data_IF_981577055828
#
_entry.id   IF_981577055828
#
_cell.length_a   1.000
_cell.length_b   1.000
_cell.length_c   1.000
_cell.angle_alpha   90.00
_cell.angle_beta   90.00
_cell.angle_gamma   90.00
#
_symmetry.space_group_name_H-M   'P 1'
#
loop_
_entity.id
_entity.type
_entity.pdbx_description
1 polymer ?
#
# COMPACT_ATOMS: atom_id res chain seq x y z
N UNK A 1 20.51 -18.76 -10.58
CA UNK A 1 19.85 -19.77 -9.76
C UNK A 1 18.17 -19.82 -10.15
N UNK A 2 17.29 -20.59 -10.28
CA UNK A 2 16.30 -20.14 -10.98
C UNK A 2 15.03 -20.82 -9.66
N UNK A 3 14.70 -20.01 -8.55
CA UNK A 3 13.96 -20.35 -8.22
C UNK A 3 12.81 -19.38 -8.46
N UNK A 4 11.48 -19.71 -8.20
CA UNK A 4 9.98 -18.92 -8.63
C UNK A 4 9.17 -19.32 -8.07
N UNK A 5 8.93 -18.40 -7.16
CA UNK A 5 7.38 -18.21 -5.97
C UNK A 5 6.17 -18.25 -6.84
N UNK A 6 6.49 -17.64 -7.98
CA UNK A 6 4.90 -17.91 -9.11
C UNK A 6 4.21 -19.57 -8.84
N UNK A 7 5.86 -20.43 -9.08
CA UNK A 7 5.56 -21.96 -9.66
C UNK A 7 5.89 -22.54 -8.34
N UNK A 8 6.53 -22.17 -7.08
CA UNK A 8 6.59 -22.74 -6.16
C UNK A 8 8.17 -23.26 -5.85
N UNK A 9 8.10 -22.94 -4.98
CA UNK A 9 9.75 -23.36 -4.31
C UNK A 9 9.64 -24.06 -3.17
N UNK A 10 10.40 -26.08 -3.41
CA UNK A 10 10.26 -26.65 -2.50
C UNK A 10 11.15 -26.54 -1.45
N UNK A 11 11.42 -26.37 0.11
CA UNK A 11 12.76 -26.29 1.05
C UNK A 11 13.07 -27.71 1.46
N UNK A 12 13.73 -28.17 1.31
CA UNK A 12 14.28 -29.12 2.28
C UNK A 12 15.06 -28.97 3.50
N UNK A 13 14.27 -29.36 4.80
CA UNK A 13 14.67 -28.89 5.70
C UNK A 13 15.44 -30.74 6.10
N UNK A 14 16.43 -30.62 6.83
CA UNK A 14 17.39 -32.08 7.25
C UNK A 14 17.82 -32.04 8.59
N UNK A 15 18.54 -33.13 9.32
CA UNK A 15 19.10 -32.94 10.15
C UNK A 15 18.30 -33.21 11.36
N UNK A 16 17.98 -32.78 12.64
CA UNK A 16 17.07 -33.08 13.85
C UNK A 16 15.26 -32.78 13.35
N UNK A 17 15.49 -31.82 12.55
CA UNK A 17 14.48 -31.10 12.66
C UNK A 17 13.43 -32.21 11.48
N UNK A 18 14.16 -32.27 10.53
CA UNK A 18 13.98 -33.43 9.37
C UNK A 18 14.28 -34.87 9.52
N UNK A 19 14.57 -35.15 10.77
CA UNK A 19 15.17 -36.42 11.13
C UNK A 19 13.87 -37.19 10.61
N UNK A 20 13.00 -37.55 11.25
CA UNK A 20 12.05 -38.32 10.75
C UNK A 20 10.86 -38.27 9.58
N UNK A 21 11.27 -37.54 8.48
CA UNK A 21 10.83 -37.63 7.38
C UNK A 21 9.33 -36.64 7.97
N UNK A 22 9.44 -35.79 8.66
CA UNK A 22 8.25 -35.02 9.60
C UNK A 22 9.12 -33.80 9.67
N UNK A 23 8.24 -32.52 10.03
CA UNK A 23 8.30 -31.25 10.18
C UNK A 23 7.76 -31.02 11.75
N UNK A 24 8.57 -30.54 12.51
CA UNK A 24 7.82 -29.84 13.85
C UNK A 24 6.77 -28.63 13.20
N UNK A 25 5.97 -28.57 13.99
CA UNK A 25 4.68 -27.80 13.73
C UNK A 25 5.38 -26.06 14.03
N UNK A 26 6.35 -26.01 14.79
CA UNK A 26 7.40 -24.80 15.35
C UNK A 26 8.16 -24.57 14.59
N UNK A 27 8.73 -25.17 14.08
CA UNK A 27 9.79 -24.90 12.78
C UNK A 27 9.13 -24.68 11.42
N UNK A 28 8.09 -25.27 11.00
CA UNK A 28 7.43 -25.33 10.03
C UNK A 28 6.88 -23.41 10.16
N UNK A 29 6.23 -22.78 11.40
CA UNK A 29 5.66 -21.73 11.25
C UNK A 29 6.40 -21.03 11.22
N UNK A 30 8.15 -21.18 11.79
CA UNK A 30 9.01 -20.05 11.80
C UNK A 30 9.54 -19.79 10.67
N UNK A 31 9.73 -20.70 9.73
CA UNK A 31 10.18 -21.16 8.00
C UNK A 31 8.82 -20.18 7.46
N UNK A 32 8.06 -20.19 7.60
CA UNK A 32 7.07 -19.81 6.82
C UNK A 32 6.83 -17.97 7.20
N UNK A 33 7.21 -17.64 8.49
CA UNK A 33 6.56 -16.55 8.90
C UNK A 33 8.19 -15.64 8.30
N UNK A 34 9.20 -16.48 8.46
CA UNK A 34 10.63 -15.50 7.95
C UNK A 34 10.88 -15.50 6.24
N UNK A 35 10.30 -16.46 6.12
CA UNK A 35 9.96 -16.22 4.68
C UNK A 35 9.27 -15.42 3.82
N UNK A 36 8.08 -15.63 4.26
CA UNK A 36 7.01 -14.63 4.11
C UNK A 36 7.48 -12.97 4.66
N UNK A 37 8.21 -12.88 5.52
CA UNK A 37 8.69 -11.43 6.01
C UNK A 37 9.80 -10.80 5.09
N UNK A 38 10.59 -12.11 4.94
CA UNK A 38 11.78 -11.85 3.83
C UNK A 38 11.10 -11.50 1.99
N UNK A 39 10.01 -12.19 1.91
CA UNK A 39 9.74 -11.51 0.52
C UNK A 39 8.47 -10.08 0.61
N UNK A 40 8.25 -9.78 1.32
CA UNK A 40 7.52 -8.55 1.85
C UNK A 40 8.54 -7.38 2.04
N UNK A 41 10.00 -7.70 2.47
CA UNK A 41 10.61 -6.44 2.34
C UNK A 41 11.40 -6.55 1.52
N UNK A 42 11.76 -7.14 0.84
CA UNK A 42 11.94 -7.77 -0.78
C UNK A 42 10.88 -6.51 -1.21
N UNK A 43 9.90 -6.85 -1.45
CA UNK A 43 8.53 -5.77 -2.57
C UNK A 43 8.22 -4.50 -1.81
N UNK A 44 8.66 -4.54 -0.49
CA UNK A 44 8.78 -2.79 -0.20
C UNK A 44 10.06 -2.31 -0.60
N UNK A 45 11.14 -2.39 -0.34
CA UNK A 45 12.19 -1.87 -0.65
C UNK A 45 12.76 -1.95 -1.76
N UNK A 46 13.12 -3.05 -2.91
CA UNK A 46 12.95 -3.39 -3.92
C UNK A 46 12.80 -3.44 -5.30
N UNK A 47 11.42 -3.06 -4.97
CA UNK A 47 10.66 -2.45 -6.12
C UNK A 47 10.70 -1.07 -6.48
N UNK A 48 10.60 -0.67 -7.41
CA UNK A 48 10.45 0.78 -7.91
C UNK A 48 9.06 1.00 -8.82
N UNK A 49 8.69 1.66 -8.11
CA UNK A 49 7.32 1.76 -8.18
C UNK A 49 6.28 3.27 -7.71
N UNK A 50 6.34 4.06 -8.77
CA UNK A 50 6.26 5.87 -8.58
C UNK A 50 3.93 5.08 -7.60
N UNK A 51 3.83 3.92 -8.24
CA UNK A 51 2.57 3.50 -7.70
C UNK A 51 2.25 2.46 -5.76
N UNK A 52 1.14 2.60 -5.68
CA UNK A 52 1.48 2.03 -3.81
C UNK A 52 1.11 0.77 -4.14
N UNK A 53 2.16 0.00 -3.41
CA UNK A 53 2.84 -1.53 -3.10
C UNK A 53 1.88 -1.94 -2.40
N UNK A 54 0.58 -3.01 -2.89
CA UNK A 54 0.19 -3.70 -2.07
C UNK A 54 0.53 -5.25 -1.42
N UNK A 55 1.58 -5.00 -0.64
CA UNK A 55 1.77 -6.07 -0.02
C UNK A 55 1.12 -7.00 0.68
N UNK A 56 -0.72 -7.47 -0.07
CA UNK A 56 -0.98 -8.63 0.15
C UNK A 56 -0.90 -9.20 -0.67
N UNK A 57 -0.55 -8.38 -2.16
CA UNK A 57 -0.15 -9.06 -3.40
C UNK A 57 1.28 -10.41 -3.10
N UNK A 58 2.15 -10.17 -2.21
CA UNK A 58 3.14 -10.53 -1.95
C UNK A 58 3.58 -12.02 -0.63
N UNK A 59 1.85 -12.13 -0.18
CA UNK A 59 1.64 -12.99 0.64
C UNK A 59 2.16 -14.46 0.08
N UNK A 60 2.34 -15.00 0.67
CA UNK A 60 3.41 -16.93 0.35
C UNK A 60 1.89 -17.94 1.70
N UNK A 61 1.93 -18.54 0.29
CA UNK A 61 1.12 -19.94 0.55
C UNK A 61 1.72 -21.53 1.03
N UNK A 62 1.56 -22.09 1.98
CA UNK A 62 2.15 -23.33 2.14
C UNK A 62 0.86 -24.39 1.01
N UNK A 63 2.04 -24.39 -0.18
CA UNK A 63 1.31 -25.11 -1.56
C UNK A 63 1.21 -26.83 -1.27
N UNK A 64 2.03 -27.43 -0.46
CA UNK A 64 1.86 -28.56 -0.25
C UNK A 64 3.07 -29.07 0.67
N UNK A 65 3.04 -30.24 1.01
CA UNK A 65 3.54 -30.73 1.83
C UNK A 65 4.07 -32.33 1.58
N UNK A 66 4.94 -33.00 1.12
CA UNK A 66 5.31 -34.42 1.28
C UNK A 66 5.15 -35.18 2.09
N UNK A 67 4.61 -36.64 1.35
CA UNK A 67 3.91 -37.55 2.45
C UNK A 67 5.50 -38.36 2.76
N UNK A 68 6.39 -38.17 4.18
CA UNK A 68 7.06 -38.98 4.12
C UNK A 68 8.22 -38.13 4.27
N UNK A 69 8.41 -36.49 3.79
CA UNK A 69 9.57 -35.89 3.76
C UNK A 69 9.12 -34.58 4.63
N UNK A 70 10.43 -33.83 5.02
CA UNK A 70 10.25 -32.29 5.44
C UNK A 70 10.77 -31.67 4.50
N UNK A 71 10.04 -31.47 3.56
CA UNK A 71 9.79 -30.82 2.32
C UNK A 71 8.46 -30.16 2.28
N UNK A 72 8.28 -29.03 2.90
CA UNK A 72 7.23 -28.07 2.51
C UNK A 72 7.42 -27.57 1.22
N UNK A 73 6.59 -26.95 0.47
CA UNK A 73 6.54 -25.97 -0.33
C UNK A 73 5.48 -24.88 -0.44
N UNK A 74 6.84 -23.92 -0.84
CA UNK A 74 5.86 -22.32 -1.02
C UNK A 74 5.71 -21.74 -2.02
N UNK A 75 4.42 -20.79 -1.96
CA UNK A 75 4.11 -20.16 -3.80
C UNK A 75 3.42 -18.72 -3.13
N UNK A 76 3.63 -18.04 -3.56
CA UNK A 76 2.86 -16.41 -4.14
C UNK A 76 1.04 -17.49 -3.53
N UNK A 77 0.27 -16.35 -2.74
CA UNK A 77 -0.98 -16.42 -3.11
C UNK A 77 -1.64 -16.06 -4.50
N UNK A 78 -2.72 -17.01 -5.08
CA UNK A 78 -2.92 -16.71 -6.20
C UNK A 78 -4.60 -15.81 -5.61
N UNK A 79 -4.62 -15.18 -4.67
CA UNK A 79 -5.20 -13.83 -4.25
C UNK A 79 -4.86 -12.55 -4.45
N UNK A 80 -4.41 -12.30 -5.90
CA UNK A 80 -4.15 -10.69 -6.15
C UNK A 80 -5.24 -9.60 -5.94
N UNK A 81 -5.06 -8.77 -5.70
CA UNK A 81 -5.83 -7.23 -5.26
C UNK A 81 -5.16 -6.59 -6.59
N UNK A 82 -5.59 -6.48 -7.76
CA UNK A 82 -5.39 -5.16 -8.97
C UNK A 82 -5.82 -4.09 -8.45
N UNK A 83 -5.04 -3.08 -8.49
CA UNK A 83 -5.03 -1.85 -8.57
C UNK A 83 -5.83 -1.19 -9.74
N UNK A 84 -6.86 -0.26 -9.68
CA UNK A 84 -6.96 0.35 -10.94
C UNK A 84 -6.39 0.64 -11.99
N UNK A 85 -5.37 0.58 -12.22
CA UNK A 85 -4.32 0.87 -13.05
C UNK A 85 -3.08 -0.26 -13.44
N UNK A 86 -3.21 -0.98 -13.19
CA UNK A 86 -2.45 -1.91 -12.81
C UNK A 86 -2.43 -3.87 -13.43
N UNK A 87 -3.53 -4.10 -14.14
CA UNK A 87 -3.62 -5.47 -14.14
C UNK A 87 -2.37 -6.41 -14.48
N UNK A 88 -1.20 -5.78 -15.28
CA UNK A 88 -0.17 -6.45 -15.80
C UNK A 88 0.92 -5.70 -14.35
N UNK A 89 0.68 -4.80 -13.75
CA UNK A 89 1.89 -4.41 -12.92
C UNK A 89 2.18 -5.76 -11.62
N UNK A 90 1.34 -6.32 -10.85
CA UNK A 90 1.36 -6.80 -10.19
C UNK A 90 2.38 -8.34 -10.26
N UNK A 91 2.31 -9.07 -11.63
CA UNK A 91 2.89 -9.44 -12.59
C UNK A 91 4.46 -9.14 -12.69
N UNK A 92 4.71 -7.95 -12.69
CA UNK A 92 5.84 -7.90 -13.22
C UNK A 92 6.91 -7.14 -11.76
N UNK A 93 5.59 -6.88 -10.76
CA UNK A 93 6.09 -6.66 -9.25
C UNK A 93 7.08 -8.28 -8.96
N UNK A 94 6.11 -8.89 -8.74
CA UNK A 94 6.17 -10.41 -8.54
C UNK A 94 7.68 -10.85 -9.39
N UNK A 95 7.42 -11.21 -10.37
CA UNK A 95 8.85 -11.01 -10.95
C UNK A 95 10.26 -10.20 -11.08
N UNK A 96 9.72 -8.85 -10.18
CA UNK A 96 11.27 -8.14 -9.96
C UNK A 96 11.50 -8.76 -8.16
N UNK A 97 10.35 -8.92 -7.79
CA UNK A 97 10.59 -9.65 -6.31
C UNK A 97 11.21 -11.27 -6.82
N UNK A 98 11.14 -12.23 -7.31
CA UNK A 98 11.42 -13.22 -8.00
C UNK A 98 12.94 -12.78 -8.49
N UNK A 99 13.30 -12.11 -9.09
CA UNK A 99 14.75 -11.64 -9.45
C UNK A 99 15.85 -11.52 -8.10
N UNK A 100 15.47 -10.58 -7.24
CA UNK A 100 16.28 -9.75 -6.41
C UNK A 100 15.97 -11.44 -5.09
N UNK A 101 15.05 -11.89 -5.05
CA UNK A 101 14.95 -13.20 -4.18
C UNK A 101 16.21 -13.96 -4.19
N UNK A 102 16.07 -14.49 -5.73
CA UNK A 102 17.11 -15.35 -6.54
C UNK A 102 18.57 -15.12 -6.15
N UNK A 103 18.98 -13.52 -6.43
CA UNK A 103 20.27 -13.25 -6.01
C UNK A 103 20.73 -13.42 -4.49
N UNK A 104 19.26 -13.24 -3.71
CA UNK A 104 19.80 -13.16 -2.05
C UNK A 104 19.95 -14.30 -1.97
N UNK A 105 19.45 -15.48 -2.78
CA UNK A 105 19.49 -16.61 -2.31
C UNK A 105 20.82 -17.44 -2.72
N UNK A 106 21.21 -16.87 -3.65
CA UNK A 106 22.75 -16.83 -4.59
C UNK A 106 24.30 -16.42 -3.41
N UNK A 107 23.70 -15.25 -2.98
CA UNK A 107 24.50 -15.24 -1.52
C UNK A 107 24.35 -16.02 -0.26
N UNK A 108 22.66 -16.50 -0.09
CA UNK A 108 23.21 -17.67 0.61
C UNK A 108 23.53 -18.64 0.61
N UNK A 109 23.46 -19.44 -0.51
CA UNK A 109 23.85 -20.61 -1.00
C UNK A 109 25.70 -20.50 -0.82
N UNK A 110 26.63 -19.29 -1.21
CA UNK A 110 27.72 -19.08 -1.23
C UNK A 110 28.03 -18.97 0.71
N UNK A 111 26.96 -18.25 1.11
CA UNK A 111 27.41 -18.14 2.93
C UNK A 111 28.39 -16.94 2.51
N UNK A 112 28.26 -15.66 1.15
CA UNK A 112 28.99 -14.97 1.36
C UNK A 112 28.37 -13.17 1.21
N UNK A 113 27.55 -13.31 2.95
CA UNK A 113 26.85 -12.76 3.18
C UNK A 113 27.28 -10.63 3.03
N UNK A 114 28.62 -10.69 2.93
CA UNK A 114 29.47 -9.08 2.73
C UNK A 114 28.52 -8.89 1.24
N UNK A 115 28.27 -9.81 0.11
CA UNK A 115 27.84 -9.17 -0.81
C UNK A 115 26.32 -8.24 -1.09
N UNK A 116 25.26 -8.31 0.16
CA UNK A 116 24.44 -7.99 0.44
C UNK A 116 24.66 -5.65 0.24
N UNK A 117 26.45 -5.78 0.96
CA UNK A 117 26.60 -4.46 0.86
C UNK A 117 26.33 -3.05 -0.78
N UNK A 118 26.28 -4.37 -1.59
CA UNK A 118 26.36 -3.58 -2.77
C UNK A 118 24.83 -4.16 -3.73
N UNK A 119 24.07 -5.38 -3.18
CA UNK A 119 22.99 -5.74 -3.81
C UNK A 119 21.36 -5.02 -3.34
N UNK A 120 21.82 -4.17 -2.46
CA UNK A 120 20.33 -2.83 -1.62
C UNK A 120 20.41 -2.05 -2.23
N UNK A 121 19.18 -1.72 -2.59
CA UNK A 121 19.15 -0.14 -3.47
C UNK A 121 19.96 0.86 -2.42
N UNK A 122 19.72 0.92 -0.87
CA UNK A 122 20.21 1.79 0.27
C UNK A 122 20.56 0.91 1.63
N UNK A 123 20.78 1.94 2.62
CA UNK A 123 20.91 1.19 3.66
C UNK A 123 20.03 1.05 4.22
N UNK A 124 18.83 1.68 3.91
CA UNK A 124 17.06 1.11 5.01
C UNK A 124 17.08 -0.06 4.66
N UNK A 125 17.06 -0.26 2.99
CA UNK A 125 16.66 -1.49 2.45
C UNK A 125 17.93 -2.31 2.99
N UNK A 126 18.98 -2.66 2.76
CA UNK A 126 19.92 -2.99 3.46
C UNK A 126 19.90 -4.18 4.84
N UNK A 127 19.74 -2.87 5.89
CA UNK A 127 19.26 -3.17 7.00
C UNK A 127 17.81 -4.35 6.71
N UNK A 128 16.78 -3.94 6.37
CA UNK A 128 15.52 -4.81 6.40
C UNK A 128 16.03 -6.50 5.69
N UNK A 129 16.55 -6.02 4.73
CA UNK A 129 16.87 -7.27 4.09
C UNK A 129 17.92 -8.27 4.84
N UNK A 130 19.17 -7.63 5.31
CA UNK A 130 19.81 -8.19 6.16
C UNK A 130 19.16 -9.21 7.06
N UNK A 131 18.37 -8.66 7.94
CA UNK A 131 17.74 -8.98 9.24
C UNK A 131 16.51 -9.73 8.84
N UNK A 132 16.34 -9.92 7.82
CA UNK A 132 14.76 -10.62 7.77
C UNK A 132 15.22 -12.42 6.63
N UNK A 133 16.63 -11.56 5.66
CA UNK A 133 17.02 -13.24 5.19
C UNK A 133 18.20 -13.75 6.33
N UNK A 134 18.57 -13.21 7.51
CA UNK A 134 19.47 -13.62 8.31
C UNK A 134 18.29 -14.55 8.95
N UNK A 135 17.64 -13.80 9.74
CA UNK A 135 16.04 -14.44 10.19
C UNK A 135 15.76 -15.98 9.75
N UNK A 136 15.01 -15.74 8.39
CA UNK A 136 15.06 -17.19 7.45
C UNK A 136 16.24 -17.82 7.12
N UNK A 137 17.24 -17.70 7.12
CA UNK A 137 18.92 -18.82 6.50
C UNK A 137 18.70 -19.52 8.14
N UNK A 138 18.48 -18.53 9.52
CA UNK A 138 18.55 -19.41 10.74
C UNK A 138 17.23 -20.17 11.18
N UNK A 139 16.33 -20.34 10.74
CA UNK A 139 15.20 -20.49 10.71
C UNK A 139 14.96 -21.33 11.58
N UNK A 140 15.70 -22.88 11.34
CA UNK A 140 15.83 -23.85 11.33
C UNK A 140 16.88 -24.39 12.51
N UNK A 141 17.03 -23.42 13.25
CA UNK A 141 17.97 -23.82 14.74
C UNK A 141 18.97 -24.08 14.01
N UNK A 142 19.55 -25.60 14.55
CA UNK A 142 20.07 -26.58 13.89
C UNK A 142 20.47 -26.96 12.50
N UNK A 143 19.12 -27.43 12.23
CA UNK A 143 19.42 -28.55 11.12
C UNK A 143 19.41 -27.56 9.85
N UNK A 144 20.58 -28.55 9.11
CA UNK A 144 20.27 -27.56 7.25
C UNK A 144 19.05 -27.51 6.91
N UNK A 145 18.94 -26.22 5.65
CA UNK A 145 18.24 -25.56 5.29
C UNK A 145 18.57 -25.63 3.61
N UNK A 146 17.97 -26.65 2.29
CA UNK A 146 18.09 -26.25 1.23
C UNK A 146 17.02 -25.68 0.15
N UNK A 147 16.81 -25.42 -0.85
CA UNK A 147 15.95 -24.95 -2.02
C UNK A 147 16.17 -26.34 -2.96
N UNK A 148 15.39 -27.23 -3.48
CA UNK A 148 15.02 -28.44 -3.76
C UNK A 148 13.89 -28.50 -4.93
N UNK A 149 14.61 -29.15 -6.06
CA UNK A 149 13.41 -29.65 -6.78
C UNK A 149 12.84 -31.12 -6.97
N UNK A 150 11.74 -31.45 -7.54
CA UNK A 150 11.06 -32.74 -7.47
C UNK A 150 11.70 -33.23 -8.61
N UNK A 151 12.33 -34.32 -9.23
CA UNK A 151 12.70 -34.78 -10.35
C UNK A 151 11.63 -35.76 -10.99
N UNK A 152 10.97 -36.40 -11.86
CA UNK A 152 9.80 -36.88 -12.36
C UNK A 152 9.59 -38.30 -11.73
N UNK A 153 10.56 -39.05 -11.32
CA UNK A 153 10.85 -39.90 -10.58
C UNK A 153 10.40 -39.55 -8.89
N UNK A 154 10.02 -38.66 -8.62
CA UNK A 154 9.36 -37.92 -7.05
C UNK A 154 10.98 -37.93 -6.78
N UNK A 155 12.39 -37.57 -6.70
CA UNK A 155 13.40 -38.20 -6.19
C UNK A 155 13.45 -36.41 -5.80
N UNK A 156 13.99 -35.65 -4.48
CA UNK A 156 13.85 -34.23 -3.84
C UNK A 156 15.42 -34.31 -4.22
N UNK A 157 15.76 -33.48 -4.90
CA UNK A 157 17.08 -32.99 -5.44
C UNK A 157 17.52 -31.42 -4.94
N UNK A 158 18.44 -31.16 -4.13
CA UNK A 158 18.91 -29.97 -3.60
C UNK A 158 19.33 -29.25 -4.44
N UNK A 159 18.82 -27.90 -5.25
CA UNK A 159 19.42 -26.92 -5.53
C UNK A 159 20.08 -25.60 -5.47
N UNK A 160 20.03 -25.86 -4.06
CA UNK A 160 20.76 -23.91 -3.27
C UNK A 160 20.35 -24.35 -2.17
N UNK A 161 21.60 -24.38 -1.40
CA UNK A 161 21.86 -24.20 0.24
C UNK A 161 21.27 -23.03 0.89
N UNK A 162 21.05 -22.51 2.28
CA UNK A 162 20.61 -21.36 2.77
C UNK A 162 21.68 -21.82 4.00
N UNK A 163 22.55 -21.18 3.75
CA UNK A 163 23.62 -21.19 4.73
C UNK A 163 23.48 -19.99 5.82
N UNK A 164 23.74 -20.54 7.07
CA UNK A 164 23.25 -19.78 8.21
C UNK A 164 24.00 -18.61 8.27
N UNK A 165 23.35 -17.40 8.87
CA UNK A 165 24.31 -15.61 9.40
C UNK A 165 24.75 -15.94 10.36
N UNK A 166 25.47 -15.45 10.64
CA UNK A 166 26.32 -15.36 11.90
C UNK A 166 25.85 -14.14 12.60
N UNK A 167 25.65 -13.96 13.69
CA UNK A 167 25.43 -12.52 14.39
C UNK A 167 26.00 -11.29 14.08
N UNK A 168 27.25 -11.57 14.58
CA UNK A 168 28.39 -10.81 14.29
C UNK A 168 28.19 -10.05 12.46
N UNK A 169 28.02 -10.96 11.94
CA UNK A 169 27.38 -10.97 10.43
C UNK A 169 26.53 -10.10 10.34
N UNK A 170 25.30 -10.85 10.81
CA UNK A 170 24.14 -9.36 10.51
C UNK A 170 24.75 -8.05 11.32
N UNK A 171 25.07 -7.47 12.46
CA UNK A 171 25.49 -6.43 13.15
C UNK A 171 26.22 -5.92 12.19
N UNK A 172 27.60 -6.34 11.37
CA UNK A 172 28.56 -5.69 10.54
C UNK A 172 27.83 -5.57 9.43
N UNK A 173 26.69 -5.79 9.08
CA UNK A 173 25.69 -5.55 7.60
C UNK A 173 24.80 -4.14 8.26
N UNK A 174 24.19 -3.92 8.86
CA UNK A 174 23.76 -3.27 9.97
C UNK A 174 24.28 -1.91 9.89
N UNK A 175 23.58 -1.10 9.37
CA UNK A 175 24.45 0.47 9.40
C UNK A 175 23.74 0.94 10.42
N UNK A 176 24.07 1.82 11.19
CA UNK A 176 22.88 3.05 12.23
C UNK A 176 22.55 3.93 11.41
N UNK A 177 21.43 3.73 10.92
CA UNK A 177 20.23 4.72 11.03
C UNK A 177 20.75 6.17 12.06
N UNK A 178 21.81 7.13 11.47
CA UNK A 178 21.11 8.25 12.82
C UNK A 178 19.80 8.44 11.92
N UNK A 179 18.65 8.65 12.90
CA UNK A 179 17.85 9.79 12.32
C UNK A 179 18.71 10.85 12.91
N UNK A 180 19.08 11.16 11.20
CA UNK A 180 18.70 12.61 10.80
C UNK A 180 17.56 12.89 11.14
N UNK A 181 16.92 14.06 12.39
CA UNK A 181 15.97 14.04 12.21
C UNK A 181 15.59 14.95 10.85
N UNK A 182 14.57 13.80 10.39
CA UNK A 182 14.24 14.34 8.92
C UNK A 182 13.56 16.08 10.03
N UNK A 183 14.12 16.72 8.68
CA UNK A 183 13.59 18.30 8.41
C UNK A 183 12.44 17.53 8.18
N UNK A 184 11.28 17.93 8.69
CA UNK A 184 9.76 17.66 8.83
C UNK A 184 9.38 18.21 7.59
N UNK A 185 9.63 17.83 6.56
CA UNK A 185 8.73 18.29 5.48
C UNK A 185 7.53 17.37 6.06
N UNK A 186 6.69 18.57 6.49
CA UNK A 186 4.99 18.22 6.73
C UNK A 186 4.42 17.70 5.36
N UNK A 187 4.59 16.18 5.16
CA UNK A 187 3.67 15.71 4.07
C UNK A 187 2.44 15.78 4.87
N UNK A 188 1.71 16.97 3.83
CA UNK A 188 0.05 17.20 4.03
C UNK A 188 -0.40 16.09 3.39
N UNK A 189 -1.33 15.15 3.96
CA UNK A 189 -2.32 14.50 3.96
C UNK A 189 -3.58 14.36 4.02
N UNK A 190 -4.46 13.99 3.47
CA UNK A 190 -6.21 14.28 3.89
C UNK A 190 -6.77 13.04 3.86
N UNK A 191 -7.37 12.68 5.26
CA UNK A 191 -7.89 11.17 5.45
C UNK A 191 -9.06 11.41 5.82
N UNK A 192 -10.33 10.28 5.15
CA UNK A 192 -11.53 10.62 5.59
C UNK A 192 -11.57 9.65 6.76
N UNK A 193 -12.44 10.25 8.27
CA UNK A 193 -12.07 9.73 8.90
C UNK A 193 -13.57 9.08 9.48
N UNK A 194 -14.02 7.85 9.07
CA UNK A 194 -15.21 7.67 9.76
C UNK A 194 -15.14 7.40 11.19
N UNK A 195 -15.93 8.68 12.33
CA UNK A 195 -16.00 8.18 13.52
C UNK A 195 -16.96 6.87 13.73
N UNK A 196 -17.15 5.96 14.73
CA UNK A 196 -18.39 5.04 14.84
C UNK A 196 -18.39 5.60 16.27
N UNK A 197 -19.37 6.05 17.05
CA UNK A 197 -19.65 5.58 18.56
C UNK A 197 -20.46 4.79 18.71
N UNK A 198 -19.39 3.24 19.49
CA UNK A 198 -20.24 2.37 20.32
C UNK A 198 -21.30 2.77 21.05
N UNK A 199 -22.01 1.37 21.24
CA UNK A 199 -22.73 1.93 22.60
C UNK A 199 -22.66 1.91 23.97
N UNK A 200 -21.20 1.70 24.62
CA UNK A 200 -20.87 2.46 25.89
C UNK A 200 -19.81 3.65 25.74
N UNK A 201 -20.56 4.60 24.66
CA UNK A 201 -19.94 5.78 24.57
C UNK A 201 -18.32 5.96 24.31
N UNK A 202 -17.56 4.99 23.63
CA UNK A 202 -16.34 4.63 23.50
C UNK A 202 -16.59 5.51 21.65
N UNK A 203 -15.38 6.35 21.22
CA UNK A 203 -15.40 6.65 20.25
C UNK A 203 -14.75 6.27 19.10
N UNK A 204 -14.85 5.50 18.09
CA UNK A 204 -13.58 4.69 17.44
C UNK A 204 -13.67 5.57 16.28
N UNK A 205 -12.21 5.56 15.84
CA UNK A 205 -12.09 6.30 14.77
C UNK A 205 -11.28 5.14 13.63
N UNK A 206 -11.45 5.09 12.11
CA UNK A 206 -11.45 4.18 11.29
C UNK A 206 -11.24 5.06 10.01
N UNK A 207 -10.42 5.59 9.31
CA UNK A 207 -9.68 5.50 8.13
C UNK A 207 -10.30 4.69 7.11
N UNK A 208 -11.62 5.33 6.43
CA UNK A 208 -11.95 4.79 5.59
C UNK A 208 -11.63 5.28 4.30
N UNK A 209 -10.65 6.45 3.77
CA UNK A 209 -9.63 6.81 2.58
C UNK A 209 -8.71 7.33 3.07
N UNK A 210 -7.90 7.74 2.02
CA UNK A 210 -6.41 7.94 2.20
C UNK A 210 -5.56 8.37 1.26
N UNK A 211 -5.34 9.79 1.12
CA UNK A 211 -4.55 10.34 -0.65
C UNK A 211 -3.38 11.07 -0.10
N UNK A 212 -2.40 10.15 -0.46
CA UNK A 212 -0.87 10.79 -0.09
C UNK A 212 -0.59 11.41 -1.66
N UNK A 213 -1.08 12.79 -1.47
CA UNK A 213 -0.06 13.13 -2.88
C UNK A 213 -0.09 15.08 -2.28
N UNK A 214 1.08 15.86 -2.64
CA UNK A 214 1.14 17.35 -2.67
C UNK A 214 0.27 18.15 -3.26
N UNK A 215 -0.77 17.04 -4.18
CA UNK A 215 -1.98 17.64 -4.94
C UNK A 215 -3.25 16.71 -4.55
N UNK A 216 -3.36 16.65 -3.43
CA UNK A 216 -4.34 15.37 -2.84
C UNK A 216 -5.44 15.76 -3.23
N UNK A 217 -6.60 15.50 -4.21
CA UNK A 217 -7.67 15.70 -4.31
C UNK A 217 -8.80 15.21 -3.59
N UNK A 218 -9.31 15.48 -2.45
CA UNK A 218 -10.66 14.83 -2.00
C UNK A 218 -11.87 15.07 -2.68
N UNK A 219 -12.89 14.28 -3.00
CA UNK A 219 -14.33 14.57 -3.18
C UNK A 219 -15.20 14.66 -2.08
N UNK A 220 -15.28 16.43 -2.03
CA UNK A 220 -16.09 16.68 -0.88
C UNK A 220 -17.42 17.05 -1.66
N UNK A 221 -18.78 17.45 -0.46
CA UNK A 221 -19.71 17.36 -0.97
C UNK A 221 -20.63 18.19 0.09
N UNK A 222 -21.62 18.79 -0.98
CA UNK A 222 -22.52 19.79 0.12
C UNK A 222 -23.46 19.26 0.37
N UNK A 223 -24.51 18.92 1.30
CA UNK A 223 -25.83 18.56 1.29
C UNK A 223 -26.39 19.88 1.85
N UNK A 224 -25.51 20.59 2.09
CA UNK A 224 -26.57 22.22 2.33
C UNK A 224 -25.67 23.45 2.48
N UNK A 225 -25.95 24.75 1.46
CA UNK A 225 -24.99 25.48 1.65
C UNK A 225 -25.40 26.85 1.86
N UNK A 226 -24.94 27.68 3.40
CA UNK A 226 -25.23 28.43 4.15
C UNK A 226 -24.02 29.91 3.86
N UNK A 227 -24.98 30.86 3.67
CA UNK A 227 -24.42 31.71 2.97
C UNK A 227 -25.11 33.35 3.96
N UNK A 228 -24.52 34.39 4.85
CA UNK A 228 -25.50 35.43 5.67
C UNK A 228 -26.89 35.40 5.35
N UNK A 229 -26.69 33.81 6.80
CA UNK A 229 -28.41 33.62 6.92
C UNK A 229 -29.17 32.95 6.64
N UNK A 230 -29.01 32.65 5.10
CA UNK A 230 -29.82 32.13 3.99
C UNK A 230 -29.29 30.60 4.46
N UNK A 231 -30.25 29.71 3.91
CA UNK A 231 -29.81 28.26 3.97
C UNK A 231 -30.37 27.32 3.28
N UNK A 232 -29.97 26.97 1.74
CA UNK A 232 -29.90 26.28 0.83
C UNK A 232 -29.79 24.73 1.10
N UNK A 233 -31.05 23.99 1.62
CA UNK A 233 -31.10 22.37 1.52
C UNK A 233 -31.36 22.06 -0.08
N UNK A 234 -30.58 21.03 -0.08
CA UNK A 234 -30.50 19.96 -1.54
C UNK A 234 -30.48 19.03 -1.48
N UNK A 235 -31.85 18.45 -2.49
CA UNK A 235 -32.27 17.25 -2.40
C UNK A 235 -30.93 16.23 -2.74
N UNK A 236 -30.02 16.27 -3.32
CA UNK A 236 -28.78 15.58 -3.16
C UNK A 236 -27.44 16.47 -3.06
N UNK A 237 -26.67 15.10 -2.38
CA UNK A 237 -25.49 15.77 -2.07
C UNK A 237 -24.33 16.90 -3.94
N UNK A 238 -24.03 18.14 -3.35
CA UNK A 238 -23.03 18.77 -4.61
C UNK A 238 -21.58 18.41 -4.20
N UNK A 239 -21.37 17.70 -5.06
CA UNK A 239 -20.62 16.97 -5.48
C UNK A 239 -18.90 18.15 -6.29
N UNK A 240 -18.34 18.45 -5.03
CA UNK A 240 -16.56 19.36 -5.41
C UNK A 240 -15.88 18.45 -5.15
N UNK A 241 -14.76 19.15 -5.64
CA UNK A 241 -12.92 19.24 -5.71
C UNK A 241 -12.54 19.50 -4.64
N UNK A 242 -12.49 19.17 -3.50
CA UNK A 242 -11.25 20.13 -2.46
C UNK A 242 -9.76 19.48 -2.53
N UNK A 243 -9.02 20.68 -2.82
CA UNK A 243 -7.62 20.35 -3.09
C UNK A 243 -6.42 21.51 -2.42
N UNK A 244 -5.46 21.41 -1.84
CA UNK A 244 -4.71 22.37 -1.48
C UNK A 244 -3.60 22.56 -2.29
N UNK A 245 -3.48 23.89 -2.23
CA UNK A 245 -2.62 24.13 -3.40
C UNK A 245 -1.87 25.68 -2.92
N UNK A 246 -0.26 25.82 -2.74
CA UNK A 246 0.54 26.05 -2.17
C UNK A 246 0.43 27.12 -0.70
N UNK A 247 -0.09 26.44 -0.07
CA UNK A 247 -0.47 26.97 1.47
C UNK A 247 -2.01 27.08 1.65
N UNK A 248 -3.08 27.18 0.29
CA UNK A 248 -4.59 27.48 0.91
C UNK A 248 -5.35 26.24 0.07
N UNK A 249 -6.44 26.22 0.69
CA UNK A 249 -7.75 25.61 0.27
C UNK A 249 -8.39 25.96 -0.96
N UNK A 250 -8.62 24.71 -1.84
CA UNK A 250 -9.68 25.24 -3.01
C UNK A 250 -10.52 24.37 -3.19
N UNK A 251 -12.02 24.59 -3.33
CA UNK A 251 -13.24 23.73 -3.49
C UNK A 251 -13.86 24.26 -4.79
N UNK A 252 -13.74 23.51 -5.73
CA UNK A 252 -14.68 23.95 -6.95
C UNK A 252 -15.62 22.65 -7.10
N UNK A 253 -16.93 23.04 -7.83
CA UNK A 253 -17.52 22.98 -8.82
C UNK A 253 -17.67 22.99 -9.89
N UNK A 254 -17.07 21.92 -11.08
CA UNK A 254 -16.92 22.59 -12.49
C UNK A 254 -18.30 22.59 -12.69
N UNK A 255 -19.31 22.27 -12.68
CA UNK A 255 -20.92 22.19 -12.83
C UNK A 255 -21.38 23.64 -13.17
N UNK A 256 -21.12 24.27 -12.30
CA UNK A 256 -21.19 25.04 -11.63
C UNK A 256 -20.47 26.47 -12.14
N UNK A 257 -18.78 26.26 -12.20
CA UNK A 257 -17.83 27.13 -12.40
C UNK A 257 -17.92 27.88 -11.34
N UNK A 258 -17.84 27.37 -9.86
CA UNK A 258 -17.47 28.09 -9.03
C UNK A 258 -16.47 27.29 -8.43
N UNK A 259 -15.41 28.53 -7.91
CA UNK A 259 -13.86 28.13 -6.88
C UNK A 259 -14.22 28.98 -5.54
N UNK A 260 -13.88 28.42 -4.68
CA UNK A 260 -13.97 28.97 -3.46
C UNK A 260 -12.59 28.83 -2.91
N UNK A 261 -11.81 29.82 -2.40
CA UNK A 261 -10.11 29.22 -2.04
C UNK A 261 -10.45 30.01 -0.50
N UNK A 262 -9.57 29.87 0.53
CA UNK A 262 -9.23 30.31 1.78
C UNK A 262 -8.04 29.44 2.84
N UNK A 263 -6.94 30.26 3.51
CA UNK A 263 -6.59 29.70 4.10
C UNK A 263 -7.04 28.13 4.97
N UNK A 264 -7.84 28.06 5.23
CA UNK A 264 -8.61 26.81 5.97
C UNK A 264 -9.76 26.32 5.65
N UNK A 265 -10.39 25.10 5.81
CA UNK A 265 -11.18 24.53 4.81
C UNK A 265 -12.14 25.16 4.94
N UNK A 266 -12.72 25.76 5.95
CA UNK A 266 -14.04 26.64 6.63
C UNK A 266 -13.88 27.83 5.87
N UNK A 267 -12.66 28.35 5.19
CA UNK A 267 -12.54 29.94 4.51
C UNK A 267 -12.99 29.89 3.27
N UNK A 268 -12.27 28.51 2.62
CA UNK A 268 -12.48 27.75 1.65
C UNK A 268 -14.47 27.90 1.01
N UNK A 269 -14.73 26.93 2.31
CA UNK A 269 -16.37 26.74 1.90
C UNK A 269 -17.25 28.12 1.88
N UNK A 270 -16.51 28.91 2.98
CA UNK A 270 -17.32 30.29 3.31
C UNK A 270 -17.40 31.04 2.09
N UNK A 271 -15.90 31.20 1.26
CA UNK A 271 -16.11 31.58 -0.08
C UNK A 271 -17.16 31.27 -1.50
N UNK A 272 -16.87 29.72 -0.79
CA UNK A 272 -17.65 28.86 -2.31
C UNK A 272 -19.19 29.01 -1.72
N UNK A 273 -19.59 29.37 -0.64
CA UNK A 273 -21.14 29.40 -0.08
C UNK A 273 -21.41 30.79 -0.78
N UNK A 274 -20.56 32.05 -0.88
CA UNK A 274 -20.53 33.15 -1.02
C UNK A 274 -20.75 33.17 -2.52
N UNK A 275 -19.66 32.79 -3.16
CA UNK A 275 -19.74 32.42 -4.95
C UNK A 275 -21.57 31.95 -5.17
N UNK A 276 -21.86 30.50 -4.50
CA UNK A 276 -23.01 30.09 -5.15
C UNK A 276 -24.03 30.47 -5.07
N UNK A 277 -24.31 31.75 -3.38
CA UNK A 277 -25.21 32.92 -3.19
C UNK A 277 -25.49 34.08 -4.80
N UNK A 278 -24.44 33.85 -4.74
CA UNK A 278 -23.96 35.18 -5.41
C UNK A 278 -24.87 34.64 -7.06
N UNK A 279 -24.32 33.84 -7.47
CA UNK A 279 -24.90 32.98 -8.65
C UNK A 279 -26.22 32.68 -8.61
N UNK A 280 -26.24 31.92 -8.16
CA UNK A 280 -27.97 31.56 -7.39
C UNK A 280 -28.70 32.94 -7.41
N UNK A 281 -28.81 33.88 -6.92
CA UNK A 281 -29.17 35.33 -7.00
C UNK A 281 -29.21 35.95 -8.07
N UNK A 282 -28.34 36.35 -8.79
CA UNK A 282 -27.83 36.26 -10.38
C UNK A 282 -28.25 36.16 -11.36
N UNK A 283 -28.33 34.60 -11.54
CA UNK A 283 -28.77 33.82 -12.32
C UNK A 283 -30.89 33.34 -12.69
N UNK A 284 -31.26 33.79 -11.47
CA UNK A 284 -32.55 34.17 -10.87
C UNK A 284 -33.25 35.41 -11.30
N UNK A 285 -31.94 36.58 -11.17
CA UNK A 285 -32.71 37.74 -11.56
C UNK A 285 -32.72 38.52 -13.03
N UNK A 286 -31.62 37.21 -13.80
CA UNK A 286 -31.83 37.81 -15.44
C UNK A 286 -33.00 37.02 -16.16
N UNK A 287 -33.58 38.04 -16.71
CA UNK A 287 -34.27 37.07 -18.09
C UNK A 287 -33.81 36.47 -19.00
N UNK A 288 -34.63 35.84 -19.46
CA UNK A 288 -33.95 34.34 -20.56
C UNK A 288 -33.23 34.96 -21.68
N UNK A 289 -33.03 36.04 -21.99
CA UNK A 289 -33.16 36.35 -23.46
C UNK A 289 -31.03 37.29 -23.06
N UNK A 290 -31.00 36.98 -21.77
CA UNK A 290 -29.60 37.92 -21.29
C UNK A 290 -28.86 36.38 -20.87
N UNK A 291 -29.48 35.52 -20.20
CA UNK A 291 -28.13 34.32 -19.96
C UNK A 291 -27.59 33.77 -21.47
N UNK A 292 -26.51 33.41 -21.13
CA UNK A 292 -25.53 32.31 -22.00
C UNK A 292 -25.88 31.21 -22.35
N UNK A 293 -25.88 29.80 -22.67
CA UNK A 293 -26.77 28.94 -22.94
C UNK A 293 -25.99 27.90 -21.99
N UNK A 294 -24.75 28.22 -21.43
CA UNK A 294 -23.76 28.36 -20.14
C UNK A 294 -24.49 28.43 -18.77
N UNK A 295 -24.97 29.86 -18.98
CA UNK A 295 -25.52 30.19 -17.30
C UNK A 295 -27.37 29.54 -17.13
N UNK A 296 -27.20 29.04 -18.20
CA UNK A 296 -29.06 28.92 -18.32
C UNK A 296 -29.17 27.49 -17.80
N UNK A 297 -27.78 26.43 -18.31
CA UNK A 297 -27.77 25.27 -17.34
C UNK A 297 -27.25 25.45 -15.82
N UNK A 298 -26.45 25.89 -15.99
CA UNK A 298 -26.03 26.11 -14.44
C UNK A 298 -27.09 26.78 -13.75
N UNK A 299 -28.23 28.09 -14.18
CA UNK A 299 -29.31 28.19 -13.46
C UNK A 299 -30.38 27.07 -13.02
N UNK A 300 -30.67 26.13 -14.30
CA UNK A 300 -31.18 25.71 -14.39
C UNK A 300 -31.17 23.86 -13.44
N UNK A 301 -29.80 23.49 -13.42
CA UNK A 301 -28.74 22.67 -12.45
C UNK A 301 -29.47 23.03 -10.89
N UNK A 302 -29.09 24.27 -10.36
CA UNK A 302 -29.37 25.18 -9.52
C UNK A 302 -30.56 24.71 -8.36
N UNK A 303 -31.61 25.75 -9.42
CA UNK A 303 -32.86 25.77 -9.09
C UNK A 303 -33.14 23.80 -8.94
N UNK A 304 -32.87 23.03 -9.78
CA UNK A 304 -33.25 21.52 -9.61
C UNK A 304 -32.59 20.91 -8.62
N UNK A 305 -31.63 21.24 -7.98
CA UNK A 305 -30.47 20.78 -6.98
C UNK A 305 -31.33 21.30 -5.86
N UNK A 306 -31.94 22.30 -5.87
CA UNK A 306 -32.26 22.89 -4.73
C UNK A 306 -34.23 22.52 -4.03
N UNK A 307 -34.07 22.02 -2.91
CA UNK A 307 -35.16 21.62 -2.38
C UNK A 307 -36.17 22.46 -1.36
N UNK A 308 -35.32 23.42 -0.98
CA UNK A 308 -35.57 24.41 -0.01
C UNK A 308 -34.53 25.55 0.18
N UNK A 309 -35.42 26.92 0.40
CA UNK A 309 -34.38 27.84 1.11
C UNK A 309 -35.03 28.37 2.29
N UNK A 310 -34.15 28.50 3.41
CA UNK A 310 -34.69 28.82 4.68
C UNK A 310 -34.00 30.12 5.00
#
# INVERSE_FOLDING_TARGET
MQLDLNKGVNLKIEGEAGKYSTLPIDVLIKVAENLQKLVQDIAKYEIDSPYNIDLNNFKIELSGFRHGSAVPAFKFTPRVKFTIDSNQDVVEQRNVVNGRFNRYMEIADNGDYSKLRNECKNNISRNAIVRSLGNFANSTGNSPMSFSKISSEGKVISISKVNKIKPKVIESLITKIEDLEAKSEDKFGVATIKEVTTKTGHKRRKIVDDIMDHDATLSFSFSEIQFMGRQYVLKGDLNCKLQKEEGYYVIENSILDIVGTGDSVEEAKMCFSEEFDYIYKRYNELKEEELTSRTKTARDFINLIISQIM
#
